data_IF_236116190673
#
_entry.id   IF_236116190673
#
_cell.length_a   1.000
_cell.length_b   1.000
_cell.length_c   1.000
_cell.angle_alpha   90.00
_cell.angle_beta   90.00
_cell.angle_gamma   90.00
#
_symmetry.space_group_name_H-M   'P 1'
#
loop_
_entity.id
_entity.type
_entity.pdbx_description
1 polymer ?
#
# COMPACT_ATOMS: atom_id res chain seq x y z
N UNK A 1 -3.40 -19.09 4.41
CA UNK A 1 -2.55 -17.71 4.70
C UNK A 1 -4.18 -16.52 3.91
N UNK A 2 -4.25 -16.19 4.82
CA UNK A 2 -5.16 -14.99 4.39
C UNK A 2 -4.76 -14.67 2.96
N UNK A 3 -5.08 -14.64 1.82
CA UNK A 3 -4.86 -13.86 0.64
C UNK A 3 -5.57 -12.19 0.32
N UNK A 4 -4.02 -11.08 0.36
CA UNK A 4 -4.17 -10.02 -0.07
C UNK A 4 -4.78 -9.65 -1.07
N UNK A 5 -5.85 -8.61 -1.44
CA UNK A 5 -5.59 -7.66 -2.91
C UNK A 5 -4.48 -6.87 -2.95
N UNK A 6 -4.54 -7.58 -4.66
CA UNK A 6 -3.20 -6.81 -5.29
C UNK A 6 -2.84 -5.17 -5.12
N UNK A 7 -3.74 -4.72 -4.20
CA UNK A 7 -3.43 -3.72 -3.76
C UNK A 7 -2.59 -3.30 -2.81
N UNK A 8 -3.25 -3.99 -1.74
CA UNK A 8 -2.32 -4.05 -0.46
C UNK A 8 -1.23 -4.52 -0.52
N UNK A 9 -0.55 -5.72 -1.56
CA UNK A 9 0.64 -5.71 -1.66
C UNK A 9 1.50 -5.10 -1.98
N UNK A 10 0.72 -4.31 -3.59
CA UNK A 10 1.67 -3.25 -3.69
C UNK A 10 1.94 -1.93 -2.84
N UNK A 11 1.16 -1.93 -2.23
CA UNK A 11 1.35 -1.08 -0.98
C UNK A 11 2.49 -1.44 0.08
N UNK A 12 2.71 -2.82 0.49
CA UNK A 12 3.54 -3.62 1.26
C UNK A 12 4.58 -3.35 0.70
N UNK A 13 4.39 -3.80 -0.82
CA UNK A 13 5.98 -3.81 -1.41
C UNK A 13 6.61 -2.36 -1.70
N UNK A 14 5.96 -1.46 -1.79
CA UNK A 14 6.20 -0.06 -1.31
C UNK A 14 7.12 0.17 -0.17
N UNK A 15 6.42 -0.12 0.65
CA UNK A 15 6.78 0.12 2.34
C UNK A 15 8.04 -0.50 2.37
N UNK A 16 7.72 -2.02 1.75
CA UNK A 16 9.34 -2.86 2.09
C UNK A 16 10.46 -1.92 1.22
N UNK A 17 10.45 -1.42 0.40
CA UNK A 17 11.49 -0.47 -0.50
C UNK A 17 11.75 1.13 0.23
N UNK A 18 11.15 0.88 1.33
CA UNK A 18 11.40 2.75 2.36
C UNK A 18 11.18 2.40 4.13
N UNK A 19 11.70 1.15 4.03
CA UNK A 19 11.52 0.21 5.23
C UNK A 19 11.91 1.55 6.27
N UNK A 20 13.18 1.88 6.59
CA UNK A 20 13.61 3.13 7.07
C UNK A 20 13.00 4.18 7.53
N UNK A 21 12.53 4.73 6.26
CA UNK A 21 12.09 6.39 5.91
C UNK A 21 10.61 6.10 6.56
N UNK A 22 9.71 5.69 6.12
CA UNK A 22 8.38 5.17 6.00
C UNK A 22 7.79 6.14 5.02
N UNK A 23 6.36 6.41 4.71
CA UNK A 23 5.98 6.95 3.49
C UNK A 23 4.80 7.58 4.28
N UNK A 24 4.77 9.07 3.27
CA UNK A 24 3.25 9.72 3.85
C UNK A 24 1.92 9.61 2.65
N UNK A 25 1.03 9.48 3.45
CA UNK A 25 0.11 9.45 2.02
C UNK A 25 0.30 9.98 0.86
N UNK A 26 0.92 11.59 0.65
CA UNK A 26 0.92 11.82 -0.39
C UNK A 26 1.94 11.28 -1.36
N UNK A 27 3.23 10.70 -0.51
CA UNK A 27 4.10 9.70 -1.43
C UNK A 27 3.69 8.73 -1.61
N UNK A 28 2.91 8.63 -1.04
CA UNK A 28 2.66 6.49 -1.79
C UNK A 28 1.15 7.01 -2.70
N UNK A 29 0.19 7.91 -2.57
CA UNK A 29 -0.65 8.43 -3.51
C UNK A 29 0.32 8.67 -4.90
N UNK A 30 1.37 9.25 -5.03
CA UNK A 30 2.11 9.77 -5.58
C UNK A 30 3.00 8.73 -6.27
N UNK A 31 3.36 7.68 -6.13
CA UNK A 31 4.25 6.48 -6.44
C UNK A 31 3.22 5.32 -6.83
N UNK A 32 1.92 5.45 -6.53
CA UNK A 32 1.26 4.53 -6.82
C UNK A 32 -0.15 5.13 -7.97
N UNK A 33 -0.04 6.36 -8.08
CA UNK A 33 -0.63 6.73 -9.23
C UNK A 33 -0.29 6.40 -10.83
N UNK A 34 0.84 5.83 -11.15
CA UNK A 34 0.92 5.31 -12.36
C UNK A 34 0.53 4.24 -12.33
N UNK A 35 0.57 2.99 -11.43
CA UNK A 35 0.13 1.70 -11.66
C UNK A 35 -1.24 1.58 -11.42
N UNK A 36 -1.90 2.61 -10.74
CA UNK A 36 -3.63 2.76 -11.25
C UNK A 36 -3.79 3.24 -12.41
N UNK A 37 -3.01 4.41 -12.80
CA UNK A 37 -3.49 4.77 -14.17
C UNK A 37 -3.34 4.13 -14.88
N UNK A 38 -2.53 2.66 -15.10
CA UNK A 38 -2.63 1.90 -16.05
C UNK A 38 -3.96 0.72 -15.81
N UNK A 39 -4.20 0.70 -14.58
CA UNK A 39 -5.33 -0.02 -14.42
C UNK A 39 -6.88 0.60 -14.69
N UNK A 40 -6.62 2.19 -14.68
CA UNK A 40 -7.72 2.31 -14.88
C UNK A 40 -7.93 2.46 -16.75
N UNK A 41 -7.13 2.90 -17.34
CA UNK A 41 -7.08 2.25 -18.89
C UNK A 41 -8.06 0.77 -18.82
N UNK A 42 -7.47 0.09 -18.09
CA UNK A 42 -8.00 -1.34 -18.49
C UNK A 42 -9.47 -1.19 -18.07
N UNK A 43 -9.88 -0.24 -17.04
CA UNK A 43 -11.08 -0.51 -15.92
C UNK A 43 -12.37 0.65 -16.53
N UNK A 44 -11.93 1.36 -17.16
CA UNK A 44 -12.78 2.52 -17.79
C UNK A 44 -13.48 4.11 -16.54
N UNK A 45 -13.18 3.22 -15.50
CA UNK A 45 -13.44 4.29 -14.42
C UNK A 45 -12.68 5.83 -14.01
N UNK A 46 -12.82 6.67 -13.96
CA UNK A 46 -12.27 7.72 -13.76
C UNK A 46 -12.07 8.18 -12.21
N UNK A 47 -11.06 7.66 -11.70
CA UNK A 47 -10.90 8.48 -10.40
C UNK A 47 -10.24 10.09 -10.53
N UNK A 48 -10.39 10.66 -9.53
CA UNK A 48 -10.07 11.92 -9.62
C UNK A 48 -8.77 12.00 -8.31
N UNK A 49 -8.03 12.55 -8.37
CA UNK A 49 -6.75 12.67 -7.01
C UNK A 49 -7.58 12.56 -6.15
N UNK A 50 -8.41 12.47 -5.73
CA UNK A 50 -8.81 12.86 -4.08
C UNK A 50 -9.87 11.70 -3.64
N UNK A 51 -10.28 10.86 -4.88
CA UNK A 51 -10.85 9.76 -4.72
C UNK A 51 -9.90 8.10 -4.56
N UNK A 52 -8.35 8.87 -5.03
CA UNK A 52 -7.42 7.95 -5.00
C UNK A 52 -6.92 8.23 -4.02
N UNK A 53 -6.48 9.40 -3.40
CA UNK A 53 -6.12 9.36 -2.15
C UNK A 53 -6.55 8.80 -0.64
N UNK A 54 -8.06 8.70 -0.94
CA UNK A 54 -9.16 7.86 0.06
C UNK A 54 -8.81 6.65 0.06
N UNK A 55 -8.26 6.20 -1.14
CA UNK A 55 -8.43 4.41 -1.88
C UNK A 55 -6.82 4.11 -0.83
N UNK A 56 -6.08 4.48 -1.25
CA UNK A 56 -4.85 4.82 -0.90
C UNK A 56 -4.98 4.63 0.83
N UNK A 57 -5.65 5.88 1.38
CA UNK A 57 -6.01 5.92 2.77
C UNK A 57 -6.79 4.41 3.44
N UNK A 58 -7.74 4.08 2.67
CA UNK A 58 -8.94 3.04 3.06
C UNK A 58 -7.85 1.85 3.27
N UNK A 59 -7.35 1.36 1.91
CA UNK A 59 -5.99 0.38 2.37
C UNK A 59 -4.90 -0.10 3.28
N UNK A 60 -4.44 1.73 3.54
CA UNK A 60 -3.62 1.83 4.85
C UNK A 60 -4.36 1.45 6.56
N UNK A 61 -5.32 1.73 6.61
CA UNK A 61 -6.82 1.36 7.42
C UNK A 61 -6.76 -0.07 8.01
N UNK A 62 -7.12 -0.48 6.55
CA UNK A 62 -7.20 -2.20 6.73
C UNK A 62 -5.87 -2.86 6.87
N UNK A 63 -4.55 -2.60 6.59
CA UNK A 63 -3.27 -3.04 6.21
C UNK A 63 -2.92 -2.89 7.74
N UNK A 64 -3.20 -1.67 8.31
CA UNK A 64 -3.07 -1.16 9.93
C UNK A 64 -3.41 -2.17 10.87
N UNK A 65 -5.08 -2.58 10.75
CA UNK A 65 -6.22 -3.34 11.39
C UNK A 65 -5.29 -4.95 11.44
N UNK A 66 -5.22 -5.25 10.37
CA UNK A 66 -4.41 -6.34 10.10
C UNK A 66 -2.81 -6.52 10.61
N UNK A 67 -2.62 -5.40 11.22
CA UNK A 67 -0.78 -5.46 11.99
C UNK A 67 -0.24 -6.18 11.10
N UNK A 68 -0.16 -5.80 9.38
CA UNK A 68 0.62 -5.76 8.34
C UNK A 68 1.53 -4.14 8.37
N UNK A 69 1.14 -3.55 8.63
CA UNK A 69 1.89 -1.83 8.83
C UNK A 69 1.58 -1.20 10.05
N UNK A 70 2.58 -0.05 10.41
CA UNK A 70 1.90 0.80 11.58
C UNK A 70 1.62 2.63 11.12
N UNK A 71 0.63 2.88 11.38
CA UNK A 71 0.64 4.50 10.74
C UNK A 71 0.72 5.16 12.43
N UNK A 72 1.85 6.03 11.70
CA UNK A 72 2.40 7.08 12.51
C UNK A 72 1.82 8.37 12.45
N UNK A 73 0.37 8.82 13.83
CA UNK A 73 0.47 9.87 13.82
C UNK A 73 0.69 10.72 14.47
N UNK A 74 2.37 11.18 14.58
CA UNK A 74 3.41 11.75 14.82
C UNK A 74 4.16 12.42 13.83
N UNK A 75 4.51 11.80 12.74
CA UNK A 75 4.95 12.34 11.56
C UNK A 75 4.38 11.65 10.47
N UNK A 76 2.74 11.54 10.53
CA UNK A 76 1.95 11.39 9.30
C UNK A 76 2.61 10.38 8.04
N UNK A 77 3.00 9.01 8.76
CA UNK A 77 4.05 8.09 7.72
C UNK A 77 3.24 6.62 8.23
N UNK A 78 3.61 6.22 7.40
CA UNK A 78 3.19 4.74 6.96
C UNK A 78 4.31 4.15 7.06
N UNK A 79 5.00 2.62 8.08
CA UNK A 79 5.60 1.92 8.37
C UNK A 79 5.38 0.39 8.42
N UNK A 80 5.89 -0.82 7.35
CA UNK A 80 5.62 -1.99 7.56
C UNK A 80 6.36 -2.80 8.53
N UNK A 81 5.56 -3.76 8.86
CA UNK A 81 5.92 -4.29 10.22
C UNK A 81 6.69 -5.83 9.81
N UNK A 82 7.16 -6.76 10.98
CA UNK A 82 7.65 -7.95 9.76
C UNK A 82 6.61 -8.70 9.56
N UNK A 83 5.51 -8.56 9.83
CA UNK A 83 4.27 -9.59 9.49
C UNK A 83 3.84 -8.73 7.64
N UNK A 84 3.88 -7.64 7.87
CA UNK A 84 4.34 -7.37 6.48
C UNK A 84 4.79 -7.69 5.71
N UNK A 85 6.14 -7.81 6.29
CA UNK A 85 7.26 -7.97 4.98
C UNK A 85 6.99 -9.67 5.01
N UNK A 86 6.25 -10.73 5.56
CA UNK A 86 6.13 -11.88 5.43
C UNK A 86 5.00 -11.89 4.46
N UNK A 87 4.24 -11.28 4.77
CA UNK A 87 2.94 -11.49 4.38
C UNK A 87 3.71 -11.41 2.39
N UNK A 88 4.69 -10.36 1.85
CA UNK A 88 5.40 -10.08 0.50
C UNK A 88 6.07 -10.93 0.04
N UNK A 89 6.60 -11.62 1.21
CA UNK A 89 8.17 -12.30 0.86
C UNK A 89 7.41 -14.18 0.53
N UNK A 90 6.21 -14.31 1.26
CA UNK A 90 5.65 -16.06 0.78
C UNK A 90 5.18 -15.93 -1.02
N UNK A 91 5.12 -14.82 -0.75
CA UNK A 91 5.17 -15.16 -2.57
C UNK A 91 6.14 -14.87 -3.34
N UNK A 92 7.35 -14.55 -3.38
CA UNK A 92 8.65 -14.66 -3.50
C UNK A 92 9.17 -15.65 -3.40
N UNK A 93 9.23 -16.60 -2.16
CA UNK A 93 9.79 -17.92 -2.20
C UNK A 93 9.12 -19.09 -2.56
N UNK A 94 7.95 -18.95 -3.37
CA UNK A 94 7.21 -20.20 -4.08
C UNK A 94 7.35 -19.48 -5.54
N UNK A 95 8.83 -20.10 -5.98
CA UNK A 95 9.07 -20.40 -7.39
C UNK A 95 9.55 -21.51 -7.08
#
# INVERSE_FOLDING_TARGET
METLPLFHIQVLQLLAGKYSSGCSLEEMTSFLAPLISAQKFFNGTNYSGREFEATVLEALIVLNDKGHIFLNSGTDKSFITIKGMMAINSKVLCN
#
